data_IF_790998510707
#
_entry.id   IF_790998510707
#
_cell.length_a   1.000
_cell.length_b   1.000
_cell.length_c   1.000
_cell.angle_alpha   90.00
_cell.angle_beta   90.00
_cell.angle_gamma   90.00
#
_symmetry.space_group_name_H-M   'P 1'
#
loop_
_entity.id
_entity.type
_entity.pdbx_description
1 polymer ?
#
# COMPACT_ATOMS: atom_id res chain seq x y z
N UNK A 1 -70.25 -52.89 66.30
CA UNK A 1 -70.94 -53.46 64.91
C UNK A 1 -70.51 -52.80 64.07
N UNK A 2 -69.83 -53.43 62.79
CA UNK A 2 -68.74 -53.17 61.96
C UNK A 2 -69.30 -52.10 60.35
N UNK A 3 -68.21 -51.76 60.11
CA UNK A 3 -67.67 -51.75 58.95
C UNK A 3 -66.72 -51.17 57.99
N UNK A 4 -66.14 -52.12 56.84
CA UNK A 4 -65.30 -52.16 56.57
C UNK A 4 -65.12 -51.13 55.43
N UNK A 5 -64.27 -50.19 55.72
CA UNK A 5 -63.72 -48.96 54.32
C UNK A 5 -62.63 -49.57 53.90
N UNK A 6 -62.91 -49.84 52.58
CA UNK A 6 -61.59 -49.97 51.64
C UNK A 6 -60.49 -48.48 51.29
N UNK A 7 -59.49 -48.59 51.09
CA UNK A 7 -58.54 -47.91 50.91
C UNK A 7 -57.98 -47.85 49.45
N UNK A 8 -58.65 -47.10 48.54
CA UNK A 8 -58.27 -46.88 47.34
C UNK A 8 -56.83 -45.66 47.11
N UNK A 9 -55.73 -46.91 46.67
CA UNK A 9 -54.35 -46.04 46.56
C UNK A 9 -54.74 -45.85 44.81
N UNK A 10 -54.61 -44.32 44.88
CA UNK A 10 -54.33 -43.65 43.53
C UNK A 10 -52.66 -43.37 43.43
N UNK A 11 -51.73 -43.95 42.56
CA UNK A 11 -50.69 -43.63 42.23
C UNK A 11 -51.03 -42.51 41.10
N UNK A 12 -50.43 -41.57 41.67
CA UNK A 12 -50.17 -40.26 40.97
C UNK A 12 -48.87 -40.18 39.75
N UNK A 13 -49.07 -40.52 38.57
CA UNK A 13 -47.73 -40.86 37.77
C UNK A 13 -47.18 -39.30 37.21
N UNK A 14 -45.99 -38.82 37.73
CA UNK A 14 -46.06 -37.51 37.37
C UNK A 14 -44.59 -37.83 36.28
N UNK A 15 -45.19 -36.95 34.95
CA UNK A 15 -44.60 -37.20 34.40
C UNK A 15 -43.95 -35.78 33.75
N UNK A 16 -42.25 -35.78 34.24
CA UNK A 16 -41.52 -34.84 34.08
C UNK A 16 -41.10 -34.37 32.80
N UNK A 17 -41.38 -33.09 32.36
CA UNK A 17 -41.43 -32.94 31.00
C UNK A 17 -39.78 -31.53 31.32
N UNK A 18 -38.86 -32.70 30.30
CA UNK A 18 -37.93 -32.30 30.23
C UNK A 18 -37.78 -30.98 29.24
N UNK A 19 -37.59 -30.16 29.38
CA UNK A 19 -37.58 -28.89 28.27
C UNK A 19 -35.86 -29.43 27.63
N UNK A 20 -36.54 -29.88 25.95
CA UNK A 20 -35.55 -29.95 25.20
C UNK A 20 -34.80 -28.56 24.55
N UNK A 21 -33.67 -27.90 25.12
CA UNK A 21 -32.91 -26.99 24.59
C UNK A 21 -31.97 -27.41 23.31
N UNK A 22 -33.04 -26.72 22.15
CA UNK A 22 -31.99 -26.69 21.48
C UNK A 22 -31.42 -25.75 20.63
N UNK A 23 -29.93 -25.85 21.10
CA UNK A 23 -29.15 -25.11 20.28
C UNK A 23 -28.98 -25.04 18.96
N UNK A 24 -29.97 -24.09 18.46
CA UNK A 24 -29.60 -23.01 17.32
C UNK A 24 -27.99 -22.85 17.22
N UNK A 25 -26.83 -24.00 16.52
CA UNK A 25 -25.68 -23.55 16.01
C UNK A 25 -26.01 -22.50 14.83
N UNK A 26 -25.41 -21.10 14.81
CA UNK A 26 -25.28 -20.47 13.83
C UNK A 26 -24.07 -21.14 13.10
N UNK A 27 -24.23 -21.60 12.11
CA UNK A 27 -23.06 -21.73 11.19
C UNK A 27 -22.90 -20.61 10.42
N UNK A 28 -22.19 -19.30 10.88
CA UNK A 28 -21.78 -18.48 10.02
C UNK A 28 -21.02 -18.86 9.10
N UNK A 29 -21.79 -18.77 7.48
CA UNK A 29 -21.18 -19.51 6.69
C UNK A 29 -20.35 -17.82 6.31
N UNK A 30 -18.56 -18.42 6.33
CA UNK A 30 -17.69 -17.77 5.88
C UNK A 30 -18.21 -17.25 4.41
N UNK A 31 -18.53 -15.67 4.17
CA UNK A 31 -18.74 -15.52 3.17
C UNK A 31 -17.47 -15.80 2.17
N UNK A 32 -17.70 -16.22 1.17
CA UNK A 32 -16.93 -16.80 -0.23
C UNK A 32 -16.06 -15.62 -0.77
N UNK A 33 -14.99 -15.40 0.28
CA UNK A 33 -14.19 -14.59 -0.90
C UNK A 33 -14.20 -15.05 -2.50
N UNK A 34 -14.55 -13.88 -3.12
CA UNK A 34 -13.78 -13.70 -4.80
C UNK A 34 -12.90 -13.73 -5.07
N UNK A 35 -12.47 -14.88 -5.37
CA UNK A 35 -10.67 -15.23 -5.82
C UNK A 35 -10.72 -14.41 -6.93
N UNK A 36 -10.18 -13.60 -6.92
CA UNK A 36 -9.59 -12.22 -8.16
C UNK A 36 -8.44 -12.70 -8.58
N UNK A 37 -8.32 -13.20 -10.28
CA UNK A 37 -7.20 -13.50 -10.87
C UNK A 37 -5.79 -12.53 -10.75
N UNK A 38 -4.90 -12.86 -10.22
CA UNK A 38 -3.21 -12.20 -10.19
C UNK A 38 -2.71 -11.97 -11.49
N UNK A 39 -2.32 -11.41 -11.91
CA UNK A 39 -1.58 -11.56 -13.18
C UNK A 39 -0.49 -10.80 -12.69
N UNK A 40 1.06 -11.50 -12.75
CA UNK A 40 2.08 -10.65 -12.30
C UNK A 40 2.99 -10.00 -13.15
N UNK A 41 2.23 -8.65 -13.92
CA UNK A 41 2.56 -8.08 -15.02
C UNK A 41 2.47 -6.46 -14.30
N UNK A 42 3.25 -5.91 -14.34
CA UNK A 42 3.12 -4.06 -14.10
C UNK A 42 2.00 -3.54 -15.03
N UNK A 43 2.17 -3.54 -15.63
CA UNK A 43 0.98 -3.52 -16.79
C UNK A 43 -0.71 -4.16 -16.89
N UNK A 44 -0.47 -4.73 -15.47
CA UNK A 44 -2.17 -5.96 -15.93
C UNK A 44 -3.01 -5.09 -15.53
N UNK A 45 -2.80 -3.53 -15.08
CA UNK A 45 -3.86 -2.45 -14.76
C UNK A 45 -4.34 -1.67 -15.66
N UNK A 46 -3.52 -1.27 -16.67
CA UNK A 46 -4.04 -0.66 -17.93
C UNK A 46 -4.87 -1.17 -18.49
N UNK A 47 -5.26 -2.64 -18.61
CA UNK A 47 -6.75 -2.94 -19.51
C UNK A 47 -7.96 -2.15 -18.80
N UNK A 48 -7.67 -2.57 -17.05
CA UNK A 48 -9.02 -2.12 -16.55
C UNK A 48 -9.20 -0.23 -16.60
N UNK A 49 -8.10 0.33 -16.70
CA UNK A 49 -8.09 2.00 -16.91
C UNK A 49 -8.72 2.23 -18.66
N UNK A 50 -8.21 1.38 -19.18
CA UNK A 50 -8.91 1.57 -20.44
C UNK A 50 -10.36 1.20 -20.72
N UNK A 51 -11.28 0.56 -19.86
CA UNK A 51 -12.12 0.16 -19.58
C UNK A 51 -13.03 0.83 -18.90
N UNK A 52 -13.04 1.20 -17.95
CA UNK A 52 -13.51 2.28 -16.84
C UNK A 52 -12.30 3.06 -16.42
N UNK A 53 -12.38 4.19 -17.51
CA UNK A 53 -11.32 5.43 -16.83
C UNK A 53 -11.54 6.02 -15.25
N UNK A 54 -10.74 6.16 -14.46
CA UNK A 54 -10.61 6.61 -13.46
C UNK A 54 -11.87 5.67 -11.99
N UNK A 55 -12.02 4.18 -12.66
CA UNK A 55 -12.31 2.95 -11.91
C UNK A 55 -11.54 2.77 -11.05
N UNK A 56 -12.20 1.29 -10.50
CA UNK A 56 -11.47 1.11 -9.51
C UNK A 56 -10.81 -0.58 -10.11
N UNK A 57 -9.99 -1.32 -9.63
CA UNK A 57 -9.58 -2.91 -9.63
C UNK A 57 -10.56 -3.87 -8.81
N UNK A 58 -10.10 -5.02 -9.60
CA UNK A 58 -11.13 -6.05 -8.76
C UNK A 58 -10.73 -6.18 -7.05
N UNK A 59 -11.10 -6.16 -6.42
CA UNK A 59 -10.69 -6.14 -5.06
C UNK A 59 -10.56 -4.71 -3.87
N UNK A 60 -10.30 -3.43 -5.29
CA UNK A 60 -10.12 -2.71 -4.38
C UNK A 60 -11.68 -1.63 -4.44
N UNK A 61 -11.67 -0.35 -3.32
CA UNK A 61 -12.34 0.46 -3.48
C UNK A 61 -13.51 0.11 -2.93
N UNK A 62 -14.34 -0.91 -2.22
CA UNK A 62 -14.75 -1.68 -1.52
C UNK A 62 -15.24 -0.81 -0.12
N UNK A 63 -15.80 0.11 -0.23
CA UNK A 63 -16.47 0.87 1.08
C UNK A 63 -17.31 0.61 1.86
N UNK A 64 -18.08 -0.57 1.20
CA UNK A 64 -19.05 -1.31 2.88
C UNK A 64 -17.72 -2.44 3.35
N UNK A 65 -16.40 -2.64 2.97
CA UNK A 65 -15.52 -3.72 3.11
C UNK A 65 -15.04 -3.13 4.78
N UNK A 66 -15.23 -4.11 5.45
CA UNK A 66 -14.95 -4.08 7.04
C UNK A 66 -13.31 -4.95 7.33
N UNK A 67 -12.49 -4.35 8.12
CA UNK A 67 -10.89 -5.21 8.16
C UNK A 67 -11.60 -6.19 9.08
N UNK A 68 -10.67 -6.95 9.37
CA UNK A 68 -10.93 -8.28 10.16
C UNK A 68 -9.92 -8.30 11.32
N UNK A 69 -10.08 -9.34 12.29
CA UNK A 69 -9.14 -9.31 13.23
C UNK A 69 -7.83 -9.96 12.91
N UNK A 70 -7.54 -9.96 11.81
CA UNK A 70 -6.55 -10.88 11.31
C UNK A 70 -5.43 -9.90 10.15
N UNK A 71 -6.39 -8.74 9.60
CA UNK A 71 -5.92 -7.70 8.71
C UNK A 71 -6.93 -6.58 9.47
N UNK A 72 -6.18 -5.65 10.71
CA UNK A 72 -7.29 -4.96 11.55
C UNK A 72 -6.92 -3.09 10.41
N UNK A 73 -5.77 -2.92 9.93
CA UNK A 73 -5.55 -1.98 9.20
C UNK A 73 -5.78 -1.99 7.68
N UNK A 74 -6.38 -1.04 7.12
CA UNK A 74 -7.05 -1.49 5.56
C UNK A 74 -5.77 -1.03 5.20
N UNK A 75 -5.41 -1.24 3.39
CA UNK A 75 -3.80 -1.34 2.90
C UNK A 75 -3.95 -0.11 1.81
N UNK A 76 -3.56 1.11 1.75
CA UNK A 76 -3.87 1.81 1.06
C UNK A 76 -2.53 1.95 0.08
N UNK A 77 -2.85 2.48 -0.85
CA UNK A 77 -2.04 1.67 -2.41
C UNK A 77 -1.94 3.15 -3.39
N UNK A 78 -0.57 3.61 -3.15
CA UNK A 78 0.15 5.15 -3.17
C UNK A 78 1.23 5.07 -4.84
N UNK A 79 0.78 5.22 -5.51
CA UNK A 79 0.98 5.13 -7.09
C UNK A 79 2.53 5.70 -7.26
N UNK A 80 3.02 5.31 -8.30
CA UNK A 80 4.37 6.37 -8.58
C UNK A 80 4.32 7.01 -9.53
N UNK A 81 5.30 8.20 -9.93
CA UNK A 81 5.47 9.40 -11.23
C UNK A 81 4.04 8.88 -12.25
N UNK A 82 3.05 8.99 -13.21
CA UNK A 82 3.09 8.57 -14.62
C UNK A 82 1.79 7.56 -14.12
N UNK A 83 1.37 7.10 -13.04
CA UNK A 83 0.84 5.99 -12.92
C UNK A 83 -0.62 6.56 -11.93
N UNK A 84 -1.46 5.58 -11.72
CA UNK A 84 -3.03 5.96 -11.44
C UNK A 84 -3.26 4.78 -10.34
N UNK A 85 -4.07 4.84 -9.71
CA UNK A 85 -5.27 3.72 -8.94
C UNK A 85 -4.99 2.35 -9.52
N UNK A 86 -5.57 2.49 -11.16
CA UNK A 86 -5.30 0.99 -11.58
C UNK A 86 -4.45 0.96 -11.90
N UNK A 87 -3.63 1.82 -12.92
CA UNK A 87 -2.55 1.29 -13.83
C UNK A 87 -1.35 1.11 -13.26
N UNK A 88 -1.13 1.35 -11.92
CA UNK A 88 0.19 1.19 -11.07
C UNK A 88 -0.26 -0.73 -10.01
N UNK A 89 -1.85 -1.13 -9.76
CA UNK A 89 -1.99 -1.72 -8.80
C UNK A 89 -2.43 -3.13 -9.33
N UNK A 90 -2.40 -3.42 -10.49
CA UNK A 90 -3.24 -4.42 -10.89
C UNK A 90 -2.63 -5.25 -10.32
N UNK A 91 -1.30 -6.00 -9.95
CA UNK A 91 -0.77 -6.92 -9.20
C UNK A 91 -1.32 -6.93 -7.95
N UNK A 92 -0.93 -6.02 -6.83
CA UNK A 92 -1.45 -5.71 -5.62
C UNK A 92 -3.07 -5.46 -5.53
N UNK A 93 -3.88 -4.73 -5.79
CA UNK A 93 -5.28 -4.84 -5.51
C UNK A 93 -5.91 -6.24 -5.22
N UNK A 94 -5.65 -7.34 -6.47
CA UNK A 94 -6.31 -8.33 -6.53
C UNK A 94 -5.60 -9.33 -5.47
N UNK A 95 -4.58 -9.12 -5.25
CA UNK A 95 -3.47 -9.82 -4.21
C UNK A 95 -4.42 -10.00 -2.86
N UNK A 96 -3.74 -8.49 -2.06
CA UNK A 96 -4.49 -8.07 -1.18
C UNK A 96 -5.59 -8.95 -0.56
N UNK A 97 -6.68 -8.19 -1.67
CA UNK A 97 -7.74 -8.78 -1.55
C UNK A 97 -8.61 -10.07 -1.30
N UNK A 98 -7.93 -10.91 -2.02
CA UNK A 98 -7.78 -11.95 -1.99
C UNK A 98 -6.74 -13.16 -0.97
N UNK A 99 -6.36 -12.39 0.00
CA UNK A 99 -5.48 -12.57 1.52
C UNK A 99 -6.49 -12.03 2.57
N UNK A 100 -7.76 -11.30 2.04
CA UNK A 100 -8.69 -11.15 3.11
C UNK A 100 -8.30 -9.03 3.59
N UNK A 101 -7.73 -8.41 2.99
CA UNK A 101 -7.08 -7.13 3.41
C UNK A 101 -8.62 -6.21 2.27
N UNK A 102 -8.88 -5.48 3.57
CA UNK A 102 -9.91 -4.39 3.14
C UNK A 102 -8.77 -2.92 2.21
N UNK A 103 -8.96 -3.25 0.76
CA UNK A 103 -7.90 -2.40 -0.15
C UNK A 103 -8.32 -0.96 -1.17
N UNK A 104 -7.80 0.44 -0.97
CA UNK A 104 -8.45 1.46 -1.43
C UNK A 104 -6.60 1.98 -1.96
N UNK A 105 -7.67 2.55 -3.05
CA UNK A 105 -6.22 3.07 -4.14
C UNK A 105 -6.79 4.11 -4.64
N UNK A 106 -6.27 5.16 -4.92
CA UNK A 106 -5.99 6.66 -5.30
C UNK A 106 -5.47 7.20 -6.76
N UNK A 107 -5.95 8.11 -7.51
CA UNK A 107 -4.78 8.85 -8.65
C UNK A 107 -5.05 10.20 -7.90
N UNK A 108 -4.10 10.51 -7.39
CA UNK A 108 -2.97 11.79 -6.58
C UNK A 108 -2.33 12.56 -7.44
N UNK A 109 -2.12 13.26 -7.57
CA UNK A 109 -1.27 14.77 -8.33
C UNK A 109 -1.33 14.96 -9.67
N UNK A 110 -2.74 14.27 -10.30
CA UNK A 110 -2.98 14.36 -11.18
C UNK A 110 -3.77 15.98 -11.90
N UNK A 111 -3.40 16.41 -13.09
CA UNK A 111 -4.06 17.43 -13.49
C UNK A 111 -5.52 17.22 -14.05
N UNK A 112 -6.03 18.13 -13.80
CA UNK A 112 -7.34 18.29 -14.10
C UNK A 112 -8.17 18.89 -15.77
N UNK A 113 -7.47 17.55 -16.34
CA UNK A 113 -7.31 17.58 -18.00
C UNK A 113 -8.37 16.59 -18.47
N UNK A 114 -9.16 16.42 -19.59
CA UNK A 114 -10.00 15.04 -19.84
C UNK A 114 -9.16 13.91 -20.44
N UNK A 115 -9.69 13.11 -19.85
CA UNK A 115 -8.71 11.31 -19.59
C UNK A 115 -8.58 11.54 -21.64
N UNK A 116 -7.06 10.88 -21.66
CA UNK A 116 -6.31 10.01 -20.58
C UNK A 116 -5.32 10.42 -19.77
N UNK A 117 -5.59 11.98 -20.00
CA UNK A 117 -4.28 13.17 -19.04
C UNK A 117 -4.50 12.47 -17.57
N UNK A 118 -5.65 12.75 -17.16
CA UNK A 118 -6.29 13.13 -15.90
C UNK A 118 -5.92 11.44 -15.45
N UNK A 119 -5.63 10.46 -16.36
CA UNK A 119 -4.80 9.07 -15.72
C UNK A 119 -3.45 9.38 -15.19
N UNK A 120 -3.25 10.13 -15.56
CA UNK A 120 -1.54 10.72 -15.43
C UNK A 120 -1.31 11.05 -14.20
N UNK A 121 -0.91 10.38 -13.04
CA UNK A 121 -1.13 10.79 -11.63
C UNK A 121 0.36 11.41 -11.13
N UNK A 122 0.53 11.79 -9.75
CA UNK A 122 2.02 12.37 -9.59
C UNK A 122 2.59 13.23 -10.14
N UNK A 123 1.87 13.89 -10.69
CA UNK A 123 2.60 15.22 -12.06
C UNK A 123 2.39 16.64 -11.13
N UNK A 124 1.76 17.02 -10.26
CA UNK A 124 1.61 17.92 -8.98
C UNK A 124 2.65 18.23 -8.18
N UNK A 125 3.29 19.05 -7.43
CA UNK A 125 4.18 19.14 -6.20
C UNK A 125 3.89 17.72 -5.38
N UNK A 126 4.67 17.64 -4.58
CA UNK A 126 4.72 16.30 -3.64
C UNK A 126 3.44 16.80 -2.50
N UNK A 127 3.96 18.18 -1.81
CA UNK A 127 3.16 17.98 -0.96
C UNK A 127 1.04 18.44 -1.21
N UNK A 128 1.20 19.06 -2.35
CA UNK A 128 -0.67 19.01 -2.72
C UNK A 128 -1.06 17.76 -3.50
N UNK A 129 -0.13 16.72 -3.50
CA UNK A 129 -0.60 15.00 -3.85
C UNK A 129 -0.24 14.06 -2.24
N UNK A 130 0.18 14.67 -1.13
CA UNK A 130 0.42 14.17 0.21
C UNK A 130 -0.89 15.08 0.77
N UNK A 131 -1.41 16.01 0.37
CA UNK A 131 -2.82 16.38 0.82
C UNK A 131 -3.69 15.60 0.37
N UNK A 132 -3.67 14.94 -0.86
CA UNK A 132 -5.09 14.52 -1.20
C UNK A 132 -4.51 13.17 -0.74
N UNK A 133 -3.65 12.47 -0.26
CA UNK A 133 -3.70 11.32 0.15
C UNK A 133 -3.82 11.25 1.38
N UNK A 134 -3.83 12.20 2.48
CA UNK A 134 -4.18 12.75 3.61
C UNK A 134 -5.58 12.54 3.76
N UNK A 135 -6.36 13.06 3.26
CA UNK A 135 -7.71 13.42 2.91
C UNK A 135 -8.24 11.86 2.31
N UNK A 136 -7.43 11.58 1.46
CA UNK A 136 -8.37 9.56 1.29
C UNK A 136 -8.30 8.92 2.26
N UNK A 137 -7.20 8.99 3.44
CA UNK A 137 -6.37 7.97 4.29
C UNK A 137 -7.81 8.42 5.12
N UNK A 138 -7.99 9.55 5.69
CA UNK A 138 -9.09 10.24 6.52
C UNK A 138 -10.40 9.36 6.40
N UNK A 139 -11.05 9.64 4.69
CA UNK A 139 -12.14 9.17 4.00
C UNK A 139 -12.01 7.33 4.21
N UNK A 140 -10.70 6.73 4.39
CA UNK A 140 -11.02 5.29 4.81
C UNK A 140 -11.03 5.09 5.66
N UNK A 141 -10.41 5.43 7.03
CA UNK A 141 -10.66 5.57 8.41
C UNK A 141 -12.05 5.62 8.85
N UNK A 142 -12.46 6.59 7.94
CA UNK A 142 -14.07 7.25 8.34
C UNK A 142 -15.08 5.41 8.21
N UNK A 143 -14.90 4.87 6.76
CA UNK A 143 -15.23 4.27 6.36
C UNK A 143 -15.37 2.78 6.69
N UNK A 144 -13.78 2.67 7.33
CA UNK A 144 -13.72 1.38 7.83
C UNK A 144 -13.81 0.82 9.17
N UNK A 145 -13.68 2.26 10.03
CA UNK A 145 -13.65 2.45 11.09
C UNK A 145 -12.15 1.93 11.98
N UNK A 146 -11.31 1.62 11.42
CA UNK A 146 -10.07 0.99 11.74
C UNK A 146 -9.62 2.45 12.60
N UNK A 147 -8.38 1.98 13.29
CA UNK A 147 -7.53 3.31 14.49
C UNK A 147 -6.57 3.23 13.22
N UNK A 148 -5.44 2.54 12.49
CA UNK A 148 -4.71 2.82 11.35
C UNK A 148 -4.88 2.45 10.20
N UNK A 149 -3.94 2.59 9.12
CA UNK A 149 -3.79 1.85 7.07
C UNK A 149 -2.47 1.61 7.73
N UNK A 150 -2.21 0.65 6.67
CA UNK A 150 -0.93 0.09 5.84
C UNK A 150 -0.73 0.92 4.82
N UNK A 151 0.08 1.28 4.21
CA UNK A 151 0.25 1.88 3.35
C UNK A 151 1.52 1.17 2.12
N UNK A 152 0.95 0.99 1.13
CA UNK A 152 2.12 0.11 -0.12
C UNK A 152 2.45 1.46 -0.63
N UNK A 153 3.77 2.06 -1.19
CA UNK A 153 4.10 2.56 -1.83
C UNK A 153 5.08 2.55 -3.11
N UNK A 154 4.93 3.19 -4.47
CA UNK A 154 5.83 2.44 -5.09
C UNK A 154 6.39 4.31 -5.63
N UNK A 155 7.91 3.95 -5.80
CA UNK A 155 8.29 4.87 -6.33
C UNK A 155 8.59 6.51 -6.03
N UNK A 156 7.62 7.26 -6.23
CA UNK A 156 7.20 8.58 -5.93
C UNK A 156 5.91 8.47 -4.62
N UNK A 157 5.86 7.67 -5.16
CA UNK A 157 4.27 7.00 -3.80
C UNK A 157 4.92 7.49 -2.47
N UNK A 158 6.45 6.83 -2.83
CA UNK A 158 6.66 6.58 -1.02
C UNK A 158 7.21 8.02 -0.39
N UNK A 159 7.54 9.03 -1.08
CA UNK A 159 7.96 10.32 -1.03
C UNK A 159 6.59 11.30 -0.54
N UNK A 160 5.18 10.91 -1.51
CA UNK A 160 4.26 11.29 -1.03
C UNK A 160 3.62 10.90 0.11
N UNK A 161 3.57 9.20 0.79
CA UNK A 161 3.55 9.07 1.75
C UNK A 161 4.25 9.89 2.78
N UNK A 162 5.52 9.50 2.49
CA UNK A 162 6.38 9.61 4.32
C UNK A 162 5.87 11.09 4.46
N UNK A 163 5.59 12.26 2.94
CA UNK A 163 5.57 13.45 3.29
C UNK A 163 4.17 13.12 4.30
N UNK A 164 3.22 12.84 3.82
CA UNK A 164 2.16 12.72 4.84
C UNK A 164 2.39 12.28 6.25
N UNK A 165 3.21 11.16 6.64
CA UNK A 165 3.31 10.13 7.43
C UNK A 165 4.05 11.68 8.14
N UNK A 166 4.74 12.60 8.00
CA UNK A 166 5.72 13.44 8.80
C UNK A 166 5.57 14.77 9.44
N UNK A 167 4.30 15.03 7.62
CA UNK A 167 4.10 16.50 8.06
C UNK A 167 2.81 16.29 8.13
N UNK A 168 1.73 15.87 7.59
CA UNK A 168 0.16 15.83 7.64
C UNK A 168 -0.45 15.46 8.53
N UNK A 169 0.83 14.77 9.74
CA UNK A 169 0.34 14.04 10.95
C UNK A 169 -0.77 12.60 10.53
N UNK A 170 -0.14 11.89 9.42
CA UNK A 170 -0.13 10.70 9.20
C UNK A 170 0.73 9.85 10.39
N UNK A 171 1.37 10.28 11.04
CA UNK A 171 2.11 9.18 12.17
C UNK A 171 1.54 8.53 13.09
N UNK A 172 0.21 9.17 13.50
CA UNK A 172 -0.86 8.69 14.62
C UNK A 172 -1.89 7.78 13.39
N UNK A 173 -1.78 7.66 12.41
CA UNK A 173 -2.38 7.28 11.05
C UNK A 173 -2.33 5.93 10.00
N UNK A 174 -1.07 5.68 10.35
CA UNK A 174 0.02 4.72 10.02
C UNK A 174 0.72 3.71 10.58
N UNK A 175 0.23 2.18 10.27
CA UNK A 175 1.38 1.33 11.28
C UNK A 175 2.34 0.85 10.77
N UNK A 176 2.24 0.04 8.83
CA UNK A 176 2.92 -0.08 8.68
C UNK A 176 3.33 0.26 7.01
N UNK A 177 4.46 0.73 6.69
CA UNK A 177 4.89 1.41 5.46
C UNK A 177 5.62 0.56 4.38
N UNK A 178 5.42 -0.26 3.23
CA UNK A 178 5.74 -1.18 2.37
C UNK A 178 6.59 -0.08 1.33
N UNK A 179 7.66 0.61 1.19
CA UNK A 179 8.18 0.55 0.31
C UNK A 179 8.80 0.31 -0.86
N UNK A 180 8.25 0.14 -2.33
CA UNK A 180 8.87 -0.18 -3.18
C UNK A 180 9.84 0.52 -4.13
N UNK A 181 10.56 0.12 -4.78
CA UNK A 181 11.70 1.48 -5.66
C UNK A 181 11.92 2.70 -4.82
N UNK A 182 12.30 2.78 -3.53
CA UNK A 182 11.83 4.40 -3.02
C UNK A 182 13.04 5.13 -3.18
N UNK A 183 12.66 6.59 -3.90
CA UNK A 183 13.99 7.04 -3.82
C UNK A 183 14.16 8.61 -2.24
N UNK A 184 14.22 7.93 -1.38
CA UNK A 184 14.28 8.65 0.06
C UNK A 184 15.71 9.71 -0.15
N UNK A 185 16.61 9.45 -0.45
CA UNK A 185 18.08 10.33 -1.20
C UNK A 185 17.54 11.34 -2.21
N UNK A 186 16.05 10.99 -2.98
CA UNK A 186 16.24 11.67 -4.27
C UNK A 186 16.95 10.58 -5.25
N UNK A 187 16.75 10.87 -6.53
CA UNK A 187 16.97 10.41 -7.67
C UNK A 187 17.95 10.96 -8.82
N UNK A 188 18.98 10.69 -9.82
CA UNK A 188 19.29 11.10 -10.20
C UNK A 188 20.47 11.99 -9.92
N UNK A 189 20.88 11.79 -8.87
CA UNK A 189 21.78 12.65 -8.32
C UNK A 189 23.00 12.81 -8.74
N UNK A 190 23.61 11.64 -9.25
CA UNK A 190 25.12 11.63 -9.81
C UNK A 190 25.17 12.45 -11.22
N UNK A 191 23.78 12.80 -11.53
CA UNK A 191 23.83 13.70 -12.75
C UNK A 191 23.36 14.75 -12.52
N UNK A 192 22.40 15.23 -11.87
CA UNK A 192 21.64 16.54 -11.45
C UNK A 192 22.92 17.38 -10.54
N UNK A 193 23.17 16.66 -9.54
CA UNK A 193 23.76 17.87 -8.62
C UNK A 193 24.69 18.38 -8.42
N UNK A 194 25.74 17.84 -9.49
CA UNK A 194 27.31 18.56 -10.15
C UNK A 194 26.71 19.99 -10.49
N UNK A 195 25.38 19.90 -12.05
CA UNK A 195 24.84 21.07 -12.02
C UNK A 195 24.05 21.82 -11.16
N UNK A 196 23.33 21.19 -10.32
CA UNK A 196 23.01 21.99 -8.88
C UNK A 196 23.59 22.72 -8.20
N UNK A 197 24.88 22.11 -7.91
CA UNK A 197 25.82 22.66 -6.72
C UNK A 197 26.61 23.72 -7.93
N UNK A 198 27.09 23.72 -8.79
CA UNK A 198 27.95 24.46 -9.81
C UNK A 198 26.53 26.16 -9.98
N UNK A 199 25.41 26.09 -10.23
CA UNK A 199 24.48 26.63 -9.96
C UNK A 199 24.03 27.45 -8.88
N UNK A 200 24.17 26.66 -7.91
CA UNK A 200 24.38 27.27 -6.77
C UNK A 200 25.41 28.20 -6.23
N UNK A 201 26.77 28.25 -6.56
CA UNK A 201 27.65 28.52 -6.65
C UNK A 201 28.23 29.78 -7.16
N UNK A 202 27.30 30.21 -8.61
CA UNK A 202 26.62 31.27 -8.92
C UNK A 202 25.62 31.72 -8.14
N UNK A 203 25.61 31.44 -7.01
CA UNK A 203 24.01 32.48 -6.88
C UNK A 203 22.40 32.15 -7.76
N UNK A 204 22.33 31.07 -8.80
CA UNK A 204 21.66 30.73 -9.86
C UNK A 204 20.89 30.00 -9.35
N UNK A 205 20.98 28.96 -8.21
CA UNK A 205 20.18 27.89 -7.40
C UNK A 205 19.01 27.84 -7.61
N UNK A 206 18.09 28.92 -7.42
CA UNK A 206 16.77 29.05 -7.42
C UNK A 206 16.13 29.20 -9.37
N UNK A 207 17.09 29.41 -10.20
CA UNK A 207 16.67 29.59 -11.23
C UNK A 207 16.88 28.24 -11.72
N UNK A 208 17.68 27.57 -11.42
CA UNK A 208 17.97 26.34 -11.95
C UNK A 208 17.01 25.09 -11.73
N UNK A 209 16.42 25.27 -10.01
CA UNK A 209 15.38 24.66 -10.12
C UNK A 209 14.05 24.88 -9.95
N UNK A 210 14.04 26.02 -10.37
CA UNK A 210 12.80 26.62 -11.21
C UNK A 210 12.46 26.32 -12.80
N UNK A 211 13.81 26.00 -13.43
CA UNK A 211 13.82 25.58 -14.88
C UNK A 211 13.38 23.99 -14.75
N UNK A 212 13.61 23.31 -13.98
CA UNK A 212 13.37 22.09 -13.40
C UNK A 212 12.25 21.86 -13.27
N UNK A 213 11.21 22.84 -12.11
CA UNK A 213 10.14 22.73 -12.23
C UNK A 213 9.04 23.17 -13.05
N UNK A 214 9.35 23.49 -14.37
CA UNK A 214 8.72 24.43 -15.20
C UNK A 214 8.39 23.34 -15.76
N UNK A 215 8.84 21.70 -15.83
CA UNK A 215 8.40 20.31 -16.59
C UNK A 215 7.03 20.41 -16.15
N UNK A 216 6.31 19.23 -17.01
CA UNK A 216 4.68 19.66 -16.67
C UNK A 216 4.73 18.58 -15.47
N UNK A 217 5.86 18.07 -15.09
CA UNK A 217 6.09 17.39 -13.63
C UNK A 217 7.02 17.60 -12.82
N UNK A 218 6.11 18.87 -11.78
CA UNK A 218 6.37 19.63 -10.92
C UNK A 218 7.27 18.42 -9.73
N UNK A 219 6.78 17.34 -9.75
CA UNK A 219 7.44 16.49 -8.40
C UNK A 219 8.61 16.10 -8.97
N UNK A 220 8.30 15.31 -10.51
CA UNK A 220 10.01 15.43 -10.50
C UNK A 220 11.22 15.88 -10.54
N UNK A 221 11.17 17.18 -10.54
CA UNK A 221 11.87 18.37 -10.26
C UNK A 221 12.10 18.32 -8.65
N UNK A 222 11.40 17.63 -7.40
CA UNK A 222 11.39 17.70 -6.48
C UNK A 222 12.20 16.54 -6.07
N UNK A 223 12.18 15.68 -6.80
CA UNK A 223 12.69 13.93 -6.19
C UNK A 223 13.75 14.14 -6.96
N UNK A 224 14.76 14.99 -7.58
CA UNK A 224 15.83 15.15 -8.14
C UNK A 224 17.09 15.42 -6.89
N UNK A 225 18.06 14.08 -6.79
CA UNK A 225 19.34 14.09 -6.02
C UNK A 225 19.18 15.05 -4.38
N UNK A 226 20.27 16.10 -4.79
CA UNK A 226 19.61 17.36 -3.74
C UNK A 226 18.58 18.76 -3.64
N UNK A 227 17.84 18.37 -3.95
CA UNK A 227 16.74 18.82 -4.19
C UNK A 227 16.53 19.61 -2.50
N UNK A 228 16.15 21.02 -2.23
CA UNK A 228 15.45 20.97 -1.24
C UNK A 228 14.29 20.52 -0.69
N UNK A 229 13.40 19.84 -1.37
CA UNK A 229 12.15 19.19 -0.81
C UNK A 229 12.65 18.18 -0.51
N UNK A 230 13.74 17.08 -0.88
CA UNK A 230 14.47 15.73 -0.11
C UNK A 230 15.38 16.29 0.89
N UNK A 231 15.96 17.49 1.31
CA UNK A 231 16.95 17.98 2.35
C UNK A 231 15.97 18.45 3.51
N UNK A 232 14.61 18.90 2.70
CA UNK A 232 13.16 19.31 4.11
C UNK A 232 13.07 18.20 4.36
N UNK A 233 12.42 17.30 3.73
CA UNK A 233 11.80 16.10 4.24
C UNK A 233 12.47 15.42 5.38
N UNK A 234 14.14 15.44 4.88
CA UNK A 234 15.00 14.00 6.00
C UNK A 234 15.66 15.03 6.83
N UNK A 235 15.39 16.53 7.18
CA UNK A 235 15.91 16.84 8.12
C UNK A 235 15.53 16.65 9.20
N UNK A 236 15.12 15.89 9.57
CA UNK A 236 14.81 15.12 11.01
C UNK A 236 14.92 13.41 11.00
N UNK A 237 15.73 13.03 10.11
CA UNK A 237 15.81 11.29 9.70
C UNK A 237 14.80 11.36 8.51
N UNK A 238 15.17 10.01 7.90
CA UNK A 238 14.20 9.86 6.63
C UNK A 238 12.70 9.27 7.50
N UNK A 239 12.88 8.44 8.04
CA UNK A 239 11.51 7.57 8.82
C UNK A 239 11.15 8.47 9.92
N UNK A 240 9.90 8.22 10.35
CA UNK A 240 8.76 8.12 11.66
C UNK A 240 9.45 7.06 12.47
N UNK A 241 9.88 7.23 13.85
CA UNK A 241 10.27 6.69 14.59
C UNK A 241 8.43 5.57 15.17
N UNK A 242 7.73 6.20 14.74
CA UNK A 242 5.80 5.52 15.39
C UNK A 242 5.63 4.51 13.97
N UNK A 243 6.11 4.47 12.73
CA UNK A 243 5.80 3.73 11.89
C UNK A 243 6.89 2.53 11.22
N UNK A 244 6.67 1.12 11.16
CA UNK A 244 7.35 0.55 10.74
C UNK A 244 7.08 0.57 9.15
N UNK A 245 8.82 0.65 8.78
CA UNK A 245 8.99 0.43 7.18
C UNK A 245 9.85 -0.82 6.76
N UNK A 246 9.23 -1.49 5.33
CA UNK A 246 9.93 -1.84 5.03
C UNK A 246 10.64 -1.90 3.74
N UNK A 247 11.62 -1.72 3.00
CA UNK A 247 11.88 -0.86 1.91
C UNK A 247 12.08 -2.65 0.71
N UNK A 248 11.76 -2.14 -0.36
CA UNK A 248 11.96 -3.42 -1.14
C UNK A 248 12.25 -3.10 -2.11
N UNK A 249 13.47 -3.25 -2.74
CA UNK A 249 14.48 -2.76 -3.82
C UNK A 249 15.05 -3.52 -4.85
N UNK A 250 15.33 -2.89 -6.09
CA UNK A 250 16.19 -3.71 -7.39
C UNK A 250 17.21 -3.47 -7.42
N UNK A 251 18.29 -3.94 -7.28
CA UNK A 251 19.57 -3.76 -8.09
C UNK A 251 19.60 -2.86 -9.33
N UNK A 252 18.40 -3.54 -10.31
CA UNK A 252 18.19 -3.50 -11.45
C UNK A 252 18.02 -1.71 -11.66
N UNK A 253 17.09 -1.27 -10.90
CA UNK A 253 16.25 -0.07 -10.64
C UNK A 253 17.60 1.54 -11.61
N UNK A 254 16.60 1.55 -12.49
CA UNK A 254 16.84 2.53 -13.79
C UNK A 254 16.78 4.08 -13.67
N UNK A 255 15.43 4.39 -12.84
CA UNK A 255 15.24 5.90 -12.20
C UNK A 255 15.76 5.85 -10.90
N UNK A 256 15.46 5.38 -9.57
CA UNK A 256 16.26 5.10 -8.27
C UNK A 256 17.66 4.96 -8.58
N UNK A 257 18.79 5.85 -8.69
CA UNK A 257 19.93 5.70 -9.31
C UNK A 257 20.58 6.85 -7.95
N UNK A 258 21.69 6.32 -7.45
CA UNK A 258 21.94 4.58 -7.70
C UNK A 258 20.83 4.07 -6.52
N UNK A 259 20.22 2.69 -6.69
CA UNK A 259 19.47 2.09 -5.93
C UNK A 259 19.30 1.70 -4.50
N UNK A 260 20.16 1.92 -4.09
CA UNK A 260 20.94 2.12 -2.23
C UNK A 260 20.79 3.13 -1.83
N UNK A 261 20.02 4.65 -2.05
CA UNK A 261 19.14 5.26 -2.04
C UNK A 261 17.71 5.13 -0.92
N UNK A 262 17.26 4.26 -1.68
CA UNK A 262 16.26 3.40 -0.98
C UNK A 262 16.65 2.21 -0.05
N UNK A 263 17.53 1.72 0.35
CA UNK A 263 18.08 0.84 1.53
C UNK A 263 18.79 1.65 2.88
N UNK A 264 17.78 2.90 3.36
CA UNK A 264 18.29 3.51 4.09
C UNK A 264 17.98 3.09 5.96
N UNK A 265 18.85 2.90 6.30
CA UNK A 265 19.16 1.88 7.95
C UNK A 265 18.10 2.84 8.65
N UNK A 266 16.81 2.08 9.90
CA UNK A 266 16.53 3.26 10.43
C UNK A 266 15.82 2.51 11.64
N UNK A 267 15.39 2.74 12.66
CA UNK A 267 14.99 2.34 13.86
C UNK A 267 13.84 1.00 13.31
N UNK A 268 12.63 1.08 13.09
CA UNK A 268 11.82 0.29 12.71
C UNK A 268 12.01 0.01 11.09
N UNK A 269 13.21 -0.67 10.64
CA UNK A 269 13.16 -0.57 9.50
C UNK A 269 13.92 -1.58 8.80
N UNK A 270 13.46 -2.34 7.83
CA UNK A 270 13.74 -3.80 7.01
C UNK A 270 14.05 -3.60 6.08
N UNK A 271 15.30 -3.59 5.65
CA UNK A 271 15.91 -3.23 3.26
C UNK A 271 15.84 -4.44 3.44
N UNK A 272 15.01 -4.86 1.94
CA UNK A 272 14.89 -5.94 1.28
C UNK A 272 15.90 -5.71 -0.29
N UNK A 273 16.80 -6.56 -0.86
CA UNK A 273 16.73 -6.68 -2.31
C UNK A 273 16.38 -7.32 -2.78
N UNK A 274 15.44 -7.24 -3.90
CA UNK A 274 15.11 -8.37 -4.73
C UNK A 274 16.01 -9.74 -5.24
N UNK A 275 16.76 -9.49 -5.59
CA UNK A 275 17.61 -10.24 -6.13
C UNK A 275 18.57 -11.18 -4.94
N UNK A 276 18.45 -10.26 -3.69
CA UNK A 276 18.79 -11.36 -2.60
C UNK A 276 18.97 -12.71 -2.60
N UNK A 277 19.56 -13.66 -2.31
CA UNK A 277 19.04 -15.16 -2.17
C UNK A 277 18.12 -15.48 -3.63
N UNK A 278 17.76 -14.57 -5.03
CA UNK A 278 17.52 -14.92 -6.19
C UNK A 278 17.94 -14.17 -7.10
N UNK A 279 18.56 -14.84 -7.88
CA UNK A 279 19.82 -14.03 -8.73
C UNK A 279 19.04 -14.36 -10.20
N UNK A 280 18.17 -14.69 -10.39
CA UNK A 280 17.21 -14.87 -11.41
C UNK A 280 15.86 -13.94 -11.37
N UNK A 281 15.67 -12.68 -10.80
CA UNK A 281 14.83 -12.00 -10.31
C UNK A 281 15.48 -10.63 -11.31
N UNK A 282 15.18 -10.05 -12.25
CA UNK A 282 15.69 -9.49 -13.33
C UNK A 282 14.65 -7.79 -13.46
N UNK A 283 13.14 -7.75 -12.52
CA UNK A 283 12.73 -6.69 -12.46
C UNK A 283 13.48 -5.58 -12.06
N UNK A 284 13.22 -4.20 -12.85
CA UNK A 284 13.97 -2.92 -12.72
C UNK A 284 12.30 -2.14 -12.15
N UNK A 285 12.77 -1.11 -12.08
CA UNK A 285 11.73 -0.17 -11.43
C UNK A 285 10.33 -0.43 -11.38
N UNK A 286 9.99 -0.51 -13.15
CA UNK A 286 8.53 -1.19 -13.05
C UNK A 286 8.28 -2.39 -12.44
N UNK A 287 8.76 -3.22 -13.13
CA UNK A 287 8.96 -4.50 -12.85
C UNK A 287 8.75 -5.01 -11.80
N UNK A 288 9.65 -4.54 -10.69
CA UNK A 288 9.12 -5.29 -9.27
C UNK A 288 8.01 -5.13 -8.53
N UNK A 289 7.27 -3.75 -8.92
CA UNK A 289 6.08 -3.58 -8.73
C UNK A 289 5.07 -4.98 -9.25
N UNK A 290 5.36 -5.35 -10.34
CA UNK A 290 4.60 -6.32 -10.97
C UNK A 290 5.42 -7.73 -10.50
N UNK A 291 6.35 -7.98 -9.80
CA UNK A 291 6.68 -9.20 -9.58
C UNK A 291 6.19 -9.73 -8.17
N UNK A 292 6.01 -11.32 -8.45
CA UNK A 292 5.51 -11.83 -7.32
C UNK A 292 6.47 -12.22 -6.37
N UNK A 293 7.60 -11.90 -6.12
CA UNK A 293 8.90 -12.11 -5.32
C UNK A 293 8.37 -10.88 -4.61
N UNK A 294 8.44 -9.62 -4.82
CA UNK A 294 8.21 -8.25 -4.28
C UNK A 294 6.93 -8.28 -3.77
N UNK A 295 6.26 -8.92 -4.34
CA UNK A 295 4.38 -9.06 -3.62
C UNK A 295 4.45 -9.96 -2.38
N UNK A 296 5.69 -11.22 -2.71
CA UNK A 296 5.59 -12.08 -1.13
C UNK A 296 6.21 -10.90 0.08
N UNK A 297 7.59 -10.66 -0.12
CA UNK A 297 8.07 -9.81 0.79
C UNK A 297 7.21 -8.78 1.11
N UNK A 298 5.78 -7.72 0.55
CA UNK A 298 5.11 -6.98 0.87
C UNK A 298 4.10 -7.26 1.83
N UNK A 299 3.28 -8.86 1.49
CA UNK A 299 2.78 -9.58 2.31
C UNK A 299 3.71 -9.76 3.55
N UNK A 300 4.59 -10.01 3.53
CA UNK A 300 4.71 -10.39 4.64
C UNK A 300 5.76 -9.89 5.57
N UNK A 301 5.79 -8.14 5.09
CA UNK A 301 5.52 -7.34 5.87
C UNK A 301 4.66 -6.60 6.63
N UNK A 302 3.92 -6.88 5.92
CA UNK A 302 1.96 -6.96 6.42
C UNK A 302 1.51 -7.56 7.05
N UNK A 303 1.90 -8.71 7.26
CA UNK A 303 1.41 -9.81 8.02
C UNK A 303 3.07 -10.60 8.71
N UNK A 304 4.09 -10.28 9.57
CA UNK A 304 5.11 -10.55 9.77
C UNK A 304 4.72 -11.89 10.71
N UNK A 305 3.62 -11.74 11.63
CA UNK A 305 3.45 -13.14 12.44
C UNK A 305 3.10 -14.75 11.21
N UNK A 306 2.66 -14.84 10.02
CA UNK A 306 2.53 -15.65 9.32
C UNK A 306 2.65 -15.27 7.92
N UNK A 307 4.36 -15.53 8.05
CA UNK A 307 5.27 -15.27 6.59
C UNK A 307 4.85 -16.61 5.66
N UNK A 308 4.51 -15.69 4.49
CA UNK A 308 4.25 -16.86 3.16
C UNK A 308 6.36 -17.28 2.79
N UNK A 309 6.03 -17.75 1.79
CA UNK A 309 7.37 -18.66 1.04
C UNK A 309 7.39 -17.56 0.16
N UNK A 310 8.71 -17.10 -0.37
CA UNK A 310 9.11 -16.33 -0.97
C UNK A 310 9.50 -16.79 -2.33
N UNK A 311 9.02 -16.42 -3.55
CA UNK A 311 9.47 -17.46 -4.64
C UNK A 311 10.80 -16.98 -5.10
N UNK A 312 11.42 -17.83 -6.05
CA UNK A 312 12.53 -17.51 -6.56
C UNK A 312 12.39 -18.37 -8.44
N UNK A 313 12.63 -17.74 -9.03
CA UNK A 313 12.15 -17.96 -10.54
C UNK A 313 12.63 -16.73 -11.35
N UNK A 314 12.76 -17.19 -12.92
CA UNK A 314 12.87 -16.28 -13.36
C UNK A 314 12.24 -15.00 -13.95
N UNK A 315 12.03 -14.17 -13.35
CA UNK A 315 11.26 -12.66 -13.21
C UNK A 315 12.14 -11.94 -14.47
N UNK A 316 11.64 -11.55 -15.68
CA UNK A 316 11.99 -11.14 -16.51
C UNK A 316 11.54 -9.34 -16.29
N UNK A 317 12.90 -8.55 -17.24
CA UNK A 317 12.78 -7.30 -16.94
C UNK A 317 11.58 -6.86 -17.38
N UNK A 318 11.07 -5.66 -17.61
CA UNK A 318 10.32 -4.30 -17.90
C UNK A 318 8.36 -4.92 -17.14
N UNK A 319 8.35 -6.49 -17.18
CA UNK A 319 6.86 -6.96 -16.55
C UNK A 319 6.83 -7.26 -15.21
N UNK A 320 7.76 -7.89 -14.27
CA UNK A 320 7.49 -8.51 -13.49
C UNK A 320 7.72 -9.66 -13.14
#
# INVERSE_FOLDING_TARGET
MPSHIARLLRRALGAALVPAISSILWVTAAAAHADYPVDYNFFSGIPYELRNPGGSLPGADDWSCRPSDAHPEPVVLVHGTGGGAQTNWGVYAPLLANEGYCVYSLTYGAYDLPWPLSAIGGMRPIEDSSAQLAAFVDRVLAATSAAKVDLIAHSQGNLVGNYFVKRLGGSDKVDKFVAIAAPWLGTFGPVIDPARDFARRLGAGPAFDATLGASPCAACAQMTGSADFIRSLNADGVYDPEVTYTNIETRYDELVVPYTVALVPGPKTTNIVVQDGCAADYSEHAGIAGSDRAAAFALNALDPDDPQPVPCHFIPPITG
#
